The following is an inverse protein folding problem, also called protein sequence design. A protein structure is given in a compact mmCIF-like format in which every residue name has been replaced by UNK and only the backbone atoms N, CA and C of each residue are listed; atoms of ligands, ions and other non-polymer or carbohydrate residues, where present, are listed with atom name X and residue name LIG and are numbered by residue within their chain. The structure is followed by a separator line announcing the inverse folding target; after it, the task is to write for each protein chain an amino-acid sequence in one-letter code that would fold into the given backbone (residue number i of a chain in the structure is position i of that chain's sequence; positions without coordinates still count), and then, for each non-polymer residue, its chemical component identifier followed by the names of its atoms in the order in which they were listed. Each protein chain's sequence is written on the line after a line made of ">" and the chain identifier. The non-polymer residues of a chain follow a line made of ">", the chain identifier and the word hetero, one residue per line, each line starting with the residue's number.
data_IF_947537539582
#
_entry.id   IF_947537539582
#
_cell.length_a   1.000
_cell.length_b   1.000
_cell.length_c   1.000
_cell.angle_alpha   90.00
_cell.angle_beta   90.00
_cell.angle_gamma   90.00
#
_symmetry.space_group_name_H-M   'P 1'
#
loop_
_entity.id
_entity.type
_entity.pdbx_description
1 polymer ?
#
# COMPACT_ATOMS: atom_id res chain seq x y z
N UNK A 1 -14.89 4.37 -5.22
CA UNK A 1 -14.66 3.03 -4.48
C UNK A 1 -14.12 2.76 -2.98
N UNK A 2 -14.42 1.89 -1.92
CA UNK A 2 -14.19 1.82 -0.58
C UNK A 2 -12.70 1.06 -0.65
N UNK A 3 -11.56 1.74 0.49
CA UNK A 3 -10.70 0.97 0.80
C UNK A 3 -10.01 1.15 1.88
N UNK A 4 -9.54 0.19 2.53
CA UNK A 4 -8.72 0.29 4.07
C UNK A 4 -7.37 0.88 3.70
N UNK A 5 -7.56 2.24 4.61
CA UNK A 5 -6.72 3.27 4.34
C UNK A 5 -5.60 3.47 6.05
N UNK A 6 -4.52 3.12 6.18
CA UNK A 6 -3.66 3.47 7.21
C UNK A 6 -3.41 4.83 7.16
N UNK A 7 -3.02 6.31 8.12
CA UNK A 7 -2.26 6.98 7.97
C UNK A 7 -0.84 6.42 8.88
N UNK A 8 -0.25 6.88 7.89
CA UNK A 8 1.19 5.80 9.06
C UNK A 8 2.04 7.32 9.53
N UNK A 9 1.11 8.35 9.74
CA UNK A 9 1.96 9.54 10.79
C UNK A 9 0.90 9.53 12.24
N UNK A 10 -0.22 8.70 12.18
CA UNK A 10 -1.43 8.67 13.49
C UNK A 10 -1.10 7.68 13.85
N UNK A 11 -1.23 6.26 12.67
CA UNK A 11 -1.65 4.96 13.03
C UNK A 11 -2.77 4.93 12.52
N UNK A 12 -3.43 6.02 12.34
CA UNK A 12 -5.37 5.26 12.50
C UNK A 12 -5.80 4.41 11.10
N UNK A 13 -6.35 3.89 11.24
CA UNK A 13 -7.26 2.97 10.39
C UNK A 13 -8.21 2.73 9.81
N UNK A 14 -9.15 2.99 8.92
CA UNK A 14 -10.18 3.69 8.40
C UNK A 14 -10.62 3.28 6.51
N UNK A 15 -12.17 3.05 6.59
CA UNK A 15 -12.16 2.95 5.39
C UNK A 15 -12.44 4.47 4.55
N UNK A 16 -11.60 4.18 3.40
CA UNK A 16 -11.62 5.70 2.79
C UNK A 16 -12.56 5.78 1.20
N UNK A 17 -13.13 6.31 0.64
CA UNK A 17 -13.75 6.71 -0.78
C UNK A 17 -12.74 7.07 -1.45
N UNK A 18 -11.94 6.20 -2.44
CA UNK A 18 -11.09 6.46 -3.15
C UNK A 18 -11.24 6.59 -4.62
N UNK A 19 -10.66 7.09 -5.59
CA UNK A 19 -10.91 6.82 -7.29
C UNK A 19 -11.09 5.41 -7.16
N UNK A 20 -11.16 4.88 -8.62
CA UNK A 20 -10.76 3.98 -9.49
C UNK A 20 -8.94 3.86 -9.58
N UNK A 21 -8.70 2.87 -9.56
CA UNK A 21 -6.80 2.57 -9.72
C UNK A 21 -7.47 2.49 -11.86
N UNK A 22 -6.35 3.35 -12.30
CA UNK A 22 -5.84 3.11 -13.73
C UNK A 22 -5.86 2.08 -14.32
N UNK A 23 -6.12 1.50 -15.21
CA UNK A 23 -6.26 0.58 -15.92
C UNK A 23 -4.70 0.91 -16.87
N UNK A 24 -4.04 -0.04 -16.95
CA UNK A 24 -2.62 0.11 -18.30
C UNK A 24 -2.21 -0.80 -18.42
N UNK A 25 -2.02 -0.71 -19.53
CA UNK A 25 -1.59 -2.02 -20.62
C UNK A 25 -0.74 -3.05 -19.79
N UNK A 26 -1.09 -4.66 -19.98
CA UNK A 26 -0.22 -5.60 -19.04
C UNK A 26 -1.50 -5.86 -17.86
N UNK A 27 -2.24 -4.53 -17.65
CA UNK A 27 -2.84 -4.94 -16.08
C UNK A 27 -4.71 -5.63 -16.51
N UNK A 28 -5.18 -5.93 -15.78
CA UNK A 28 -6.17 -6.38 -15.13
C UNK A 28 -7.07 -5.29 -13.92
N UNK A 29 -8.25 -5.06 -14.02
CA UNK A 29 -9.05 -4.77 -12.85
C UNK A 29 -9.83 -5.44 -13.02
N UNK A 30 -9.75 -6.17 -11.24
CA UNK A 30 -10.56 -6.78 -10.89
C UNK A 30 -11.72 -6.37 -9.60
N UNK A 31 -12.75 -6.84 -9.65
CA UNK A 31 -13.71 -6.45 -8.67
C UNK A 31 -13.52 -7.66 -7.85
N UNK A 32 -13.12 -6.98 -6.30
CA UNK A 32 -12.72 -7.70 -5.36
C UNK A 32 -13.73 -8.82 -4.06
N UNK A 33 -13.87 -10.37 -4.65
CA UNK A 33 -15.09 -10.92 -3.72
C UNK A 33 -14.69 -10.72 -2.30
N UNK A 34 -13.34 -11.43 -2.32
CA UNK A 34 -12.38 -11.45 -0.52
C UNK A 34 -11.24 -10.73 -0.54
N UNK A 35 -10.81 -10.76 0.53
CA UNK A 35 -9.35 -10.14 0.83
C UNK A 35 -8.83 -11.08 1.88
N UNK A 36 -7.64 -11.43 2.01
CA UNK A 36 -7.17 -12.41 3.01
C UNK A 36 -6.07 -11.33 4.48
N UNK A 37 -6.56 -11.30 5.27
CA UNK A 37 -6.10 -10.24 6.34
C UNK A 37 -4.93 -11.11 6.93
N UNK A 38 -3.53 -10.90 6.51
CA UNK A 38 -2.31 -11.36 7.46
C UNK A 38 -1.85 -11.31 8.56
N UNK A 39 -2.78 -11.67 9.84
CA UNK A 39 -2.65 -11.19 10.99
C UNK A 39 -0.67 -11.04 11.26
N UNK A 40 -0.02 -11.47 11.12
CA UNK A 40 1.14 -11.54 11.38
C UNK A 40 2.01 -9.87 10.79
N UNK A 41 2.25 -9.88 9.21
CA UNK A 41 2.63 -8.70 8.71
C UNK A 41 1.82 -7.40 8.21
N UNK A 42 -0.03 -7.43 8.41
CA UNK A 42 -0.37 -6.65 8.53
C UNK A 42 -0.32 -5.81 10.11
N UNK A 43 -0.51 -6.93 11.59
CA UNK A 43 -0.46 -6.42 12.70
C UNK A 43 1.10 -5.72 12.72
N UNK A 44 1.98 -6.28 12.24
CA UNK A 44 2.93 -5.26 12.09
C UNK A 44 3.18 -4.48 11.78
N UNK A 45 2.76 -4.24 10.53
CA UNK A 45 2.49 -2.54 9.93
C UNK A 45 1.84 -1.71 10.72
N UNK A 46 0.72 -2.11 11.55
CA UNK A 46 -0.16 -1.45 12.64
C UNK A 46 0.51 -0.74 13.38
N UNK A 47 1.46 -1.59 14.11
CA UNK A 47 2.31 -1.40 15.47
C UNK A 47 3.15 -0.86 14.92
N UNK A 48 3.84 -0.41 13.55
CA UNK A 48 5.04 0.64 13.44
C UNK A 48 4.39 1.86 13.26
N UNK A 49 2.97 2.05 12.01
CA UNK A 49 2.49 3.13 12.24
C UNK A 49 2.17 3.55 13.65
N UNK A 50 1.36 3.08 14.85
CA UNK A 50 0.91 3.32 15.54
C UNK A 50 1.98 3.96 16.57
N UNK A 51 3.27 3.58 16.61
CA UNK A 51 4.15 3.79 17.18
C UNK A 51 4.69 4.90 17.11
N UNK A 52 5.43 5.86 18.23
CA UNK A 52 5.79 7.31 18.53
C UNK A 52 6.93 7.35 17.60
N UNK A 53 7.50 8.41 17.58
CA UNK A 53 8.65 9.07 16.33
C UNK A 53 10.06 7.93 16.98
N UNK A 54 10.04 8.05 18.05
CA UNK A 54 11.59 7.35 18.69
C UNK A 54 11.72 5.94 18.65
N UNK A 55 10.21 5.13 18.88
CA UNK A 55 10.31 3.56 18.33
C UNK A 55 9.93 3.13 17.17
N UNK A 56 9.40 3.92 16.14
CA UNK A 56 9.14 3.92 14.46
C UNK A 56 11.24 4.13 14.12
N UNK A 57 11.95 5.26 14.57
CA UNK A 57 12.89 5.17 14.21
C UNK A 57 13.87 3.41 14.52
N UNK A 58 13.63 3.33 16.24
CA UNK A 58 14.49 2.06 16.85
C UNK A 58 13.87 0.58 16.30
N UNK A 59 12.96 0.41 15.37
CA UNK A 59 12.12 -0.86 14.74
C UNK A 59 12.76 -0.79 13.22
N UNK A 60 13.12 0.86 12.70
CA UNK A 60 13.13 0.79 11.51
C UNK A 60 14.92 1.42 11.32
N UNK A 61 15.84 1.05 11.80
CA UNK A 61 17.61 1.23 11.81
C UNK A 61 17.51 1.35 10.57
N UNK A 62 17.72 0.54 9.30
CA UNK A 62 17.49 0.98 7.64
C UNK A 62 17.16 2.21 7.70
N UNK A 63 16.19 2.52 7.69
CA UNK A 63 15.34 4.15 7.37
C UNK A 63 15.99 5.21 8.15
N UNK A 64 16.23 4.95 9.02
CA UNK A 64 17.65 5.97 10.00
C UNK A 64 18.72 6.26 9.16
N UNK A 65 18.89 4.83 8.90
CA UNK A 65 20.69 4.94 8.09
C UNK A 65 20.59 5.88 6.59
N UNK A 66 19.43 5.61 5.95
CA UNK A 66 18.88 6.15 4.89
C UNK A 66 18.72 7.70 5.15
N UNK A 67 18.17 7.88 6.24
CA UNK A 67 17.78 9.66 6.39
C UNK A 67 19.35 10.52 6.48
N UNK A 68 20.23 9.59 7.43
CA UNK A 68 21.56 9.87 7.78
C UNK A 68 22.46 10.46 6.03
N UNK A 69 22.11 9.16 5.60
CA UNK A 69 22.93 9.23 4.14
C UNK A 69 22.48 10.65 3.28
N UNK A 70 20.64 10.59 3.13
CA UNK A 70 20.42 11.56 2.39
C UNK A 70 20.57 13.17 3.03
N UNK A 71 20.96 13.19 4.47
CA UNK A 71 21.34 14.70 4.95
C UNK A 71 22.54 15.03 4.27
N UNK A 72 23.93 14.02 4.20
CA UNK A 72 24.63 14.52 3.70
C UNK A 72 24.57 14.40 2.48
N UNK A 73 24.12 14.25 1.16
CA UNK A 73 23.68 14.08 -0.14
C UNK A 73 22.88 15.40 -0.74
N UNK A 74 21.91 15.43 0.36
CA UNK A 74 20.88 16.44 0.16
C UNK A 74 20.66 17.52 0.76
N UNK A 75 20.91 17.50 1.73
CA UNK A 75 21.28 18.47 2.87
C UNK A 75 19.79 18.42 4.06
N UNK A 76 20.10 19.00 5.26
CA UNK A 76 18.96 18.84 5.95
C UNK A 76 17.25 19.56 5.79
N UNK A 77 17.35 20.23 5.34
CA UNK A 77 15.96 20.71 4.83
C UNK A 77 15.27 19.91 3.63
N UNK A 78 16.40 19.71 2.93
CA UNK A 78 15.30 18.60 1.49
C UNK A 78 14.65 17.15 2.42
N UNK A 79 15.78 16.68 3.17
CA UNK A 79 15.60 15.67 4.12
C UNK A 79 14.48 15.78 4.88
N UNK A 80 14.28 16.76 6.05
CA UNK A 80 13.15 16.70 6.37
C UNK A 80 12.11 16.90 5.62
N UNK A 81 12.03 17.80 4.39
CA UNK A 81 10.79 17.43 4.04
C UNK A 81 10.04 16.12 3.35
N UNK A 82 11.19 15.17 2.96
CA UNK A 82 11.30 13.97 2.58
C UNK A 82 10.41 13.15 3.33
N UNK A 83 10.91 13.04 4.52
CA UNK A 83 10.52 12.50 5.90
C UNK A 83 8.99 13.00 6.21
N UNK A 84 8.55 14.06 6.11
CA UNK A 84 7.41 14.57 6.47
C UNK A 84 6.24 13.95 5.32
N UNK A 85 7.28 14.03 4.47
CA UNK A 85 5.99 13.96 3.18
C UNK A 85 5.84 12.12 3.28
N UNK A 86 6.41 11.30 3.72
CA UNK A 86 6.54 10.03 3.70
C UNK A 86 5.50 9.35 5.12
N UNK A 87 5.56 10.17 6.24
CA UNK A 87 5.33 10.14 7.40
C UNK A 87 3.65 10.92 6.92
N UNK A 88 3.68 11.80 5.94
CA UNK A 88 1.72 12.29 6.12
C UNK A 88 1.03 11.39 4.72
N UNK A 89 2.04 10.19 3.97
CA UNK A 89 1.89 8.98 3.12
C UNK A 89 0.30 8.25 3.76
N UNK A 90 -0.88 8.49 3.00
CA UNK A 90 -1.36 7.52 3.24
C UNK A 90 -1.31 6.23 2.18
N UNK A 91 -1.65 4.79 3.71
CA UNK A 91 -1.14 3.46 3.08
C UNK A 91 -2.20 2.56 2.34
N UNK A 92 -2.28 2.26 1.18
CA UNK A 92 -3.18 1.12 1.00
C UNK A 92 -3.27 -0.42 2.17
N UNK A 93 -4.12 -0.72 2.43
CA UNK A 93 -3.96 -2.16 3.53
C UNK A 93 -4.25 -3.38 2.86
N UNK A 94 -3.89 -4.58 3.08
CA UNK A 94 -3.65 -5.68 2.23
C UNK A 94 -2.80 -5.86 1.12
N UNK A 95 -2.70 -7.06 0.79
CA UNK A 95 -2.22 -7.79 -0.65
C UNK A 95 -2.00 -9.04 -0.90
N UNK A 96 -2.81 -9.44 -0.78
CA UNK A 96 -3.67 -10.81 -1.27
C UNK A 96 -5.24 -10.79 -1.08
N UNK A 97 -5.52 -11.16 -2.34
CA UNK A 97 -7.38 -10.84 -2.52
C UNK A 97 -7.32 -11.89 -3.79
N UNK A 98 -9.25 -12.10 -3.56
CA UNK A 98 -9.40 -13.48 -4.89
C UNK A 98 -10.48 -12.83 -5.43
N UNK A 99 -11.00 -12.34 -7.08
CA UNK A 99 -12.63 -11.27 -7.41
C UNK A 99 -12.63 -12.58 -8.86
N UNK A 100 -13.03 -10.93 -9.54
CA UNK A 100 -13.85 -11.35 -10.59
C UNK A 100 -12.83 -10.09 -11.65
N UNK A 101 -12.75 -10.81 -12.63
CA UNK A 101 -11.53 -9.74 -13.91
C UNK A 101 -13.18 -8.60 -14.58
N UNK A 102 -12.93 -7.20 -14.25
CA UNK A 102 -13.87 -6.78 -14.78
C UNK A 102 -13.42 -6.00 -15.54
N UNK A 103 -12.29 -5.73 -16.42
CA UNK A 103 -11.53 -5.44 -17.82
C UNK A 103 -9.64 -5.94 -17.83
N UNK A 104 -9.76 -6.35 -19.28
CA UNK A 104 -8.59 -6.66 -19.20
C UNK A 104 -7.65 -6.06 -20.27
N UNK A 105 -6.68 -5.63 -19.99
CA UNK A 105 -5.50 -5.12 -21.04
C UNK A 105 -4.40 -5.45 -20.98
N UNK A 106 -4.44 -7.12 -20.59
CA UNK A 106 -3.26 -8.02 -20.60
C UNK A 106 -3.07 -8.52 -22.09
N UNK A 107 -1.90 -8.15 -22.85
CA UNK A 107 -1.60 -8.39 -23.95
C UNK A 107 -1.19 -9.91 -24.32
N UNK A 108 -1.18 -10.61 -23.62
CA UNK A 108 -0.76 -11.79 -23.35
C UNK A 108 -2.52 -12.91 -23.32
N UNK A 109 -3.22 -12.34 -23.37
CA UNK A 109 -4.79 -13.05 -23.65
C UNK A 109 -4.90 -13.72 -22.26
N UNK A 110 -3.91 -13.90 -21.38
CA UNK A 110 -3.91 -14.87 -20.27
C UNK A 110 -5.50 -14.44 -19.53
N UNK A 111 -5.97 -13.38 -19.29
CA UNK A 111 -6.57 -13.12 -18.51
C UNK A 111 -8.47 -12.18 -19.60
N UNK A 112 -9.61 -12.32 -19.10
CA UNK A 112 -10.38 -12.00 -19.37
C UNK A 112 -11.81 -11.65 -18.55
N UNK A 113 -12.65 -10.46 -18.90
CA UNK A 113 -13.53 -10.31 -18.24
C UNK A 113 -14.29 -11.59 -17.93
N UNK A 114 -14.55 -11.89 -16.90
CA UNK A 114 -15.33 -12.89 -16.57
C UNK A 114 -14.57 -13.91 -15.07
N UNK A 115 -13.05 -13.99 -16.01
CA UNK A 115 -12.32 -14.84 -14.82
C UNK A 115 -12.43 -14.48 -13.67
N UNK A 116 -12.12 -15.90 -13.05
CA UNK A 116 -12.17 -15.83 -11.36
C UNK A 116 -11.01 -15.94 -11.32
N UNK A 117 -9.83 -14.92 -10.41
CA UNK A 117 -8.75 -14.71 -9.83
C UNK A 117 -8.37 -15.10 -8.60
N UNK A 118 -6.75 -15.14 -8.19
CA UNK A 118 -6.07 -14.71 -7.06
C UNK A 118 -4.93 -13.79 -7.32
N UNK A 119 -5.04 -12.53 -6.68
CA UNK A 119 -3.79 -11.86 -6.26
C UNK A 119 -3.41 -11.35 -5.48
N UNK A 120 -1.80 -11.49 -5.68
CA UNK A 120 -0.84 -10.99 -4.60
C UNK A 120 -0.06 -9.97 -4.78
N UNK A 121 0.55 -9.11 -4.33
CA UNK A 121 0.95 -8.06 -4.50
C UNK A 121 0.40 -7.28 -3.59
N UNK A 122 1.73 -6.18 -3.19
CA UNK A 122 1.61 -4.96 -2.62
C UNK A 122 1.78 -3.91 -3.40
N UNK A 123 0.37 -2.85 -2.62
CA UNK A 123 -0.36 -1.84 -3.17
C UNK A 123 -1.26 -2.12 -4.72
N UNK A 124 -1.00 -3.71 -4.90
CA UNK A 124 -1.57 -4.47 -6.18
C UNK A 124 -2.77 -4.94 -5.46
N UNK A 125 -3.30 -5.93 -4.58
CA UNK A 125 -3.66 -6.91 -4.17
C UNK A 125 -4.61 -6.20 -2.50
N UNK A 126 -5.26 -5.03 -2.67
CA UNK A 126 -5.42 -4.14 -1.71
C UNK A 126 -6.46 -4.88 -0.93
N UNK A 127 -6.78 -4.61 0.31
CA UNK A 127 -8.35 -4.49 0.46
C UNK A 127 -9.36 -3.39 0.25
N UNK A 128 -9.50 -3.65 -0.98
CA UNK A 128 -10.17 -2.55 -1.43
C UNK A 128 -11.60 -3.23 -2.55
N UNK A 129 -12.64 -2.85 -3.23
CA UNK A 129 -13.46 -2.88 -3.61
C UNK A 129 -13.34 -3.68 -4.80
N UNK A 130 -12.13 -2.53 -5.62
CA UNK A 130 -11.74 -2.90 -6.96
C UNK A 130 -10.31 -2.66 -6.87
N UNK A 131 -8.77 -3.58 -7.33
CA UNK A 131 -7.96 -3.37 -7.44
C UNK A 131 -7.44 -3.44 -9.04
#
# INVERSE_FOLDING_TARGET
>A
MKQVIQNFKTGELYVDDVPLPSLSEGMVLIENQFSLISAGTERGTVKVAQANLLNKARQRPDLVAQVIQNIKKEGLSATISKVRAKLDSLKAMGYSTSGVVLTSMDTNGMFKTGDRVACAGVDYASHAEIV
#
